data_IF_003134045813
#
_entry.id   IF_003134045813
#
_cell.length_a   1.000
_cell.length_b   1.000
_cell.length_c   1.000
_cell.angle_alpha   90.00
_cell.angle_beta   90.00
_cell.angle_gamma   90.00
#
_symmetry.space_group_name_H-M   'P 1'
#
loop_
_entity.id
_entity.type
_entity.pdbx_description
1 polymer ?
#
# COMPACT_ATOMS: atom_id res chain seq x y z
N UNK A 1 10.75 30.79 -11.97
CA UNK A 1 10.46 30.99 -13.53
C UNK A 1 10.52 29.89 -13.92
N UNK A 2 11.40 28.52 -13.78
CA UNK A 2 11.44 27.26 -14.50
C UNK A 2 10.79 26.47 -14.63
N UNK A 3 9.64 26.61 -13.59
CA UNK A 3 8.15 25.60 -13.03
C UNK A 3 6.99 25.64 -14.16
N UNK A 4 6.71 27.08 -14.35
CA UNK A 4 5.52 27.43 -15.13
C UNK A 4 6.01 27.38 -16.46
N UNK A 5 7.02 27.22 -17.08
CA UNK A 5 7.46 27.30 -18.51
C UNK A 5 7.29 25.95 -19.00
N UNK A 6 7.74 24.87 -18.23
CA UNK A 6 7.20 23.11 -18.93
C UNK A 6 5.37 22.65 -18.57
N UNK A 7 4.59 23.66 -18.59
CA UNK A 7 3.57 23.38 -18.67
C UNK A 7 3.03 23.84 -20.49
N UNK A 8 3.70 22.94 -21.07
CA UNK A 8 4.00 23.33 -22.30
C UNK A 8 2.95 22.27 -23.28
N UNK A 9 1.87 23.82 -23.59
CA UNK A 9 0.61 23.45 -24.78
C UNK A 9 0.97 22.84 -25.86
N UNK A 10 2.28 22.96 -26.31
CA UNK A 10 2.83 22.21 -27.44
C UNK A 10 4.09 22.05 -27.90
N UNK A 11 4.88 20.89 -28.71
CA UNK A 11 6.06 20.84 -29.06
C UNK A 11 6.76 21.54 -28.95
N UNK A 12 6.37 22.81 -29.98
CA UNK A 12 7.22 23.67 -30.44
C UNK A 12 7.65 24.80 -29.14
N UNK A 13 6.84 24.94 -28.00
CA UNK A 13 6.72 25.61 -27.11
C UNK A 13 7.91 24.87 -26.23
N UNK A 14 7.88 23.63 -26.06
CA UNK A 14 9.07 22.96 -25.74
C UNK A 14 10.24 23.07 -26.26
N UNK A 15 10.32 22.90 -27.49
CA UNK A 15 11.69 23.44 -28.41
C UNK A 15 12.28 24.92 -28.03
N UNK A 16 11.14 25.80 -27.86
CA UNK A 16 11.48 27.14 -27.75
C UNK A 16 12.38 26.83 -25.99
N UNK A 17 11.50 26.67 -25.37
CA UNK A 17 12.16 26.33 -23.69
C UNK A 17 13.54 25.65 -23.75
N UNK A 18 13.53 24.31 -24.96
CA UNK A 18 14.63 24.36 -24.49
C UNK A 18 15.92 24.76 -24.91
N UNK A 19 15.99 25.45 -25.69
CA UNK A 19 16.75 26.68 -26.38
C UNK A 19 16.88 27.83 -25.35
N UNK A 20 16.15 28.41 -24.61
CA UNK A 20 16.28 29.42 -24.01
C UNK A 20 17.35 28.94 -22.66
N UNK A 21 16.86 27.13 -22.03
CA UNK A 21 17.96 26.89 -21.03
C UNK A 21 19.79 26.73 -21.62
N UNK A 22 19.36 26.29 -22.99
CA UNK A 22 20.51 26.08 -23.53
C UNK A 22 21.59 27.02 -23.67
N UNK A 23 20.81 28.20 -24.23
CA UNK A 23 21.53 29.99 -24.39
C UNK A 23 21.56 30.57 -22.72
N UNK A 24 20.95 30.25 -22.05
CA UNK A 24 21.22 30.28 -20.38
C UNK A 24 22.51 29.74 -19.85
N UNK A 25 22.90 28.68 -20.34
CA UNK A 25 23.79 28.06 -19.84
C UNK A 25 25.19 28.54 -21.09
N UNK A 26 24.74 28.74 -21.74
CA UNK A 26 26.25 29.51 -22.82
C UNK A 26 26.59 30.77 -22.11
N UNK A 27 25.58 31.29 -22.15
CA UNK A 27 25.84 33.06 -21.31
C UNK A 27 26.66 33.02 -19.81
N UNK A 28 26.03 31.83 -19.16
CA UNK A 28 26.68 31.73 -17.89
C UNK A 28 28.21 31.37 -17.29
N UNK A 29 28.72 30.54 -18.90
CA UNK A 29 29.64 30.06 -18.68
C UNK A 29 30.94 31.04 -19.13
N UNK A 30 30.46 31.87 -20.27
CA UNK A 30 30.57 33.16 -20.72
C UNK A 30 31.09 34.00 -19.32
N UNK A 31 30.10 34.45 -18.75
CA UNK A 31 30.09 34.97 -18.09
C UNK A 31 30.93 34.59 -16.53
N UNK A 32 31.55 33.18 -16.61
CA UNK A 32 32.40 32.85 -15.61
C UNK A 32 33.94 33.24 -16.44
N UNK A 33 33.69 32.49 -17.87
CA UNK A 33 35.28 32.97 -18.48
C UNK A 33 35.61 34.35 -18.43
N UNK A 34 34.77 35.28 -18.61
CA UNK A 34 35.10 36.71 -18.17
C UNK A 34 35.28 37.42 -16.93
N UNK A 35 34.62 36.62 -15.87
CA UNK A 35 35.03 36.44 -14.69
C UNK A 35 36.69 36.10 -14.27
N UNK A 36 36.88 34.97 -14.68
CA UNK A 36 38.02 34.34 -14.62
C UNK A 36 38.95 34.88 -15.35
N UNK A 37 39.17 35.68 -16.38
CA UNK A 37 40.16 36.37 -17.24
C UNK A 37 40.36 37.47 -16.46
N UNK A 38 39.00 38.39 -16.02
CA UNK A 38 39.98 39.37 -15.12
C UNK A 38 40.24 39.25 -13.51
N UNK A 39 40.43 38.00 -13.16
CA UNK A 39 40.93 37.85 -12.00
C UNK A 39 42.42 37.07 -12.58
N UNK A 40 42.72 36.46 -13.57
CA UNK A 40 43.75 35.80 -14.10
C UNK A 40 44.85 37.54 -14.52
N UNK A 41 44.21 38.26 -14.84
CA UNK A 41 45.07 39.97 -15.35
C UNK A 41 45.87 40.28 -14.43
N UNK A 42 45.44 40.03 -13.52
CA UNK A 42 46.04 40.82 -12.20
C UNK A 42 47.62 40.35 -12.23
N UNK A 43 48.03 39.36 -12.79
CA UNK A 43 49.80 38.80 -12.96
C UNK A 43 50.32 38.70 -14.08
N UNK A 44 50.34 39.71 -15.01
CA UNK A 44 51.89 40.25 -15.33
C UNK A 44 51.97 41.77 -16.27
N UNK A 45 52.73 42.58 -15.84
CA UNK A 45 54.21 42.73 -15.63
C UNK A 45 54.13 43.82 -16.93
N UNK A 46 54.00 44.69 -15.59
CA UNK A 46 54.90 46.07 -16.17
C UNK A 46 55.99 46.19 -17.47
N UNK A 47 55.41 46.51 -18.90
CA UNK A 47 56.15 46.61 -19.80
C UNK A 47 56.96 48.42 -19.84
N UNK A 48 57.91 48.29 -18.95
CA UNK A 48 59.08 50.06 -19.38
C UNK A 48 57.72 51.07 -20.02
N UNK A 49 57.74 51.79 -19.67
CA UNK A 49 58.08 53.85 -20.26
C UNK A 49 59.23 54.48 -19.64
N UNK A 50 60.23 54.46 -20.41
CA UNK A 50 61.37 55.77 -19.62
C UNK A 50 61.41 57.18 -19.92
N UNK A 51 61.10 57.68 -19.09
CA UNK A 51 61.42 58.83 -19.00
C UNK A 51 60.19 60.06 -18.30
N UNK A 52 60.66 60.91 -17.11
CA UNK A 52 61.82 61.30 -16.24
C UNK A 52 61.13 62.30 -15.28
N UNK A 53 62.14 62.39 -14.12
CA UNK A 53 62.55 63.52 -13.32
C UNK A 53 60.79 63.88 -12.61
N UNK A 54 60.61 64.03 -11.50
CA UNK A 54 60.15 65.03 -10.23
C UNK A 54 59.69 64.36 -8.41
N UNK A 55 59.58 63.90 -8.13
CA UNK A 55 59.91 64.42 -6.60
C UNK A 55 58.86 63.75 -5.84
N UNK A 56 59.58 63.04 -5.04
CA UNK A 56 59.00 62.69 -3.32
C UNK A 56 57.66 62.34 -2.76
N UNK A 57 57.75 60.87 -2.28
CA UNK A 57 58.05 60.65 -0.87
C UNK A 57 57.29 59.44 0.11
N UNK A 58 58.32 58.81 0.79
CA UNK A 58 57.94 57.52 1.54
C UNK A 58 57.01 56.57 1.62
N UNK A 59 57.50 55.22 1.80
CA UNK A 59 57.47 54.23 3.16
C UNK A 59 56.29 54.26 2.58
N UNK A 60 56.30 52.26 2.56
CA UNK A 60 55.39 51.30 3.46
C UNK A 60 55.64 49.68 2.52
N UNK A 61 56.80 48.97 3.96
CA UNK A 61 57.02 47.74 4.05
C UNK A 61 55.33 46.75 3.81
N UNK A 62 55.96 45.36 3.46
CA UNK A 62 55.13 44.42 3.93
C UNK A 62 53.93 43.58 2.52
N UNK A 63 53.43 42.72 2.51
CA UNK A 63 54.33 41.19 2.94
C UNK A 63 53.25 39.68 2.33
N UNK A 64 53.91 39.19 1.67
CA UNK A 64 53.32 37.74 1.36
C UNK A 64 51.81 37.15 1.42
N UNK A 65 51.71 36.39 0.27
CA UNK A 65 51.11 34.89 -0.18
C UNK A 65 50.12 35.05 0.49
N UNK A 66 49.03 35.16 -0.15
CA UNK A 66 47.69 34.04 -0.07
C UNK A 66 46.79 33.90 -1.10
N UNK A 67 46.80 33.41 -2.00
CA UNK A 67 45.25 33.25 -3.50
C UNK A 67 45.52 32.10 -4.13
N UNK A 68 46.52 31.09 -3.95
CA UNK A 68 46.74 30.40 -4.98
C UNK A 68 45.96 29.11 -4.36
N UNK A 69 44.41 28.72 -4.07
CA UNK A 69 43.52 27.96 -4.15
C UNK A 69 42.43 28.05 -3.81
N UNK A 70 42.00 28.70 -5.07
CA UNK A 70 40.35 28.63 -5.24
C UNK A 70 40.26 28.96 -6.76
N UNK A 71 40.08 27.84 -7.76
CA UNK A 71 39.99 27.14 -8.82
C UNK A 71 38.54 26.80 -8.38
N UNK A 72 37.62 27.86 -8.11
CA UNK A 72 36.40 27.68 -8.06
C UNK A 72 36.07 26.95 -9.49
N UNK A 73 35.61 25.49 -9.08
CA UNK A 73 34.86 24.29 -10.24
C UNK A 73 33.77 25.30 -10.19
N UNK A 74 33.47 25.92 -10.98
CA UNK A 74 32.35 26.65 -11.81
C UNK A 74 31.72 25.36 -12.47
N UNK A 75 31.33 24.59 -11.21
CA UNK A 75 30.10 24.34 -11.26
C UNK A 75 28.94 24.59 -11.26
N UNK A 76 28.54 24.26 -13.20
CA UNK A 76 27.56 25.62 -13.51
C UNK A 76 26.14 24.86 -13.11
N UNK A 77 25.32 25.49 -13.28
CA UNK A 77 24.33 25.75 -12.33
C UNK A 77 23.36 24.79 -12.82
N UNK A 78 23.55 23.57 -13.43
CA UNK A 78 22.65 22.62 -13.65
C UNK A 78 21.29 22.59 -14.48
N UNK A 79 21.83 23.73 -15.13
CA UNK A 79 19.86 24.18 -15.73
C UNK A 79 19.59 22.82 -16.53
N UNK A 80 20.52 22.36 -17.67
CA UNK A 80 20.34 21.36 -18.71
C UNK A 80 19.71 20.10 -17.55
N UNK A 81 20.67 19.86 -16.18
CA UNK A 81 19.90 18.83 -16.02
C UNK A 81 18.48 18.81 -15.15
N UNK A 82 18.59 19.89 -14.64
CA UNK A 82 17.02 20.56 -13.82
C UNK A 82 16.05 20.42 -15.44
N UNK A 83 16.24 20.75 -16.19
CA UNK A 83 15.33 20.81 -17.51
C UNK A 83 15.12 19.87 -17.53
N UNK A 84 16.02 18.47 -18.18
CA UNK A 84 15.54 17.22 -18.77
C UNK A 84 15.21 16.93 -17.79
N UNK A 85 15.73 16.64 -16.31
CA UNK A 85 14.83 16.49 -14.83
C UNK A 85 13.09 16.69 -14.91
N UNK A 86 12.93 17.57 -15.16
CA UNK A 86 11.33 18.50 -15.43
C UNK A 86 10.48 18.11 -16.38
N UNK A 87 11.56 17.52 -17.80
CA UNK A 87 10.85 17.46 -19.04
C UNK A 87 10.51 15.75 -18.74
N UNK A 88 11.31 15.27 -18.06
CA UNK A 88 11.12 13.84 -17.43
C UNK A 88 9.90 13.28 -17.22
N UNK A 89 10.10 14.34 -16.02
CA UNK A 89 8.69 14.00 -14.63
C UNK A 89 7.24 14.56 -15.15
N UNK A 90 7.86 15.86 -16.12
CA UNK A 90 6.33 15.89 -17.14
C UNK A 90 5.64 15.08 -18.04
N UNK A 91 6.48 14.32 -18.95
CA UNK A 91 6.04 13.53 -19.50
C UNK A 91 5.71 12.33 -19.09
N UNK A 92 6.56 11.98 -18.09
CA UNK A 92 6.33 10.96 -17.46
C UNK A 92 4.77 10.82 -16.77
N UNK A 93 4.62 12.22 -15.81
CA UNK A 93 2.96 12.54 -15.38
C UNK A 93 1.91 12.72 -15.99
N UNK A 94 2.51 12.69 -17.58
CA UNK A 94 1.30 12.63 -18.87
C UNK A 94 0.93 11.32 -19.19
N UNK A 95 1.90 10.64 -19.27
CA UNK A 95 1.96 9.06 -19.70
C UNK A 95 0.96 8.64 -18.61
N UNK A 96 1.63 8.98 -16.98
CA UNK A 96 0.47 8.05 -16.12
C UNK A 96 -0.65 8.29 -16.22
N UNK A 97 -0.83 10.00 -16.35
CA UNK A 97 -2.36 10.41 -16.34
C UNK A 97 -3.32 9.69 -17.55
N UNK A 98 -2.90 9.41 -18.81
CA UNK A 98 -3.21 8.55 -19.91
C UNK A 98 -3.44 7.21 -19.75
N UNK A 99 -2.34 6.97 -19.16
CA UNK A 99 -2.63 5.13 -18.87
C UNK A 99 -3.46 4.88 -17.65
N UNK A 100 -3.29 6.25 -16.89
CA UNK A 100 -4.93 6.27 -15.47
C UNK A 100 -6.31 6.22 -16.41
N UNK A 101 -6.24 7.14 -17.13
CA UNK A 101 -7.40 7.65 -17.84
C UNK A 101 -8.30 6.48 -19.20
N UNK A 102 -7.23 6.21 -19.47
CA UNK A 102 -7.42 5.56 -20.65
C UNK A 102 -7.40 3.56 -20.63
N UNK A 103 -6.50 3.02 -19.64
CA UNK A 103 -6.07 2.03 -19.55
C UNK A 103 -6.52 1.45 -17.98
N UNK A 104 -6.23 2.00 -17.30
CA UNK A 104 -6.44 2.00 -15.76
C UNK A 104 -8.25 2.19 -15.05
N UNK A 105 -8.45 2.59 -15.62
CA UNK A 105 -10.04 2.92 -14.74
C UNK A 105 -10.84 1.92 -15.70
N UNK A 106 -10.86 1.69 -16.61
CA UNK A 106 -11.45 0.40 -17.54
C UNK A 106 -10.95 -0.86 -17.17
N UNK A 107 -9.66 -1.11 -17.40
CA UNK A 107 -9.30 -2.57 -16.41
C UNK A 107 -10.09 -2.77 -15.32
N UNK A 108 -9.59 -1.60 -14.42
CA UNK A 108 -9.91 -1.44 -13.05
C UNK A 108 -11.69 -2.03 -12.52
N UNK A 109 -12.60 -1.13 -13.83
CA UNK A 109 -13.80 -1.41 -13.52
C UNK A 109 -14.37 -3.12 -13.75
N UNK A 110 -13.51 -3.46 -15.03
CA UNK A 110 -13.66 -4.40 -15.63
C UNK A 110 -13.36 -5.51 -14.23
N UNK A 111 -12.14 -5.87 -13.91
CA UNK A 111 -11.73 -6.55 -12.61
C UNK A 111 -12.45 -6.66 -11.59
N UNK A 112 -13.12 -5.18 -11.36
CA UNK A 112 -13.87 -4.77 -9.82
C UNK A 112 -15.58 -6.09 -10.17
N UNK A 113 -16.00 -6.00 -11.53
CA UNK A 113 -17.12 -5.92 -12.07
C UNK A 113 -16.82 -7.89 -11.63
N UNK A 114 -15.85 -8.47 -12.49
CA UNK A 114 -15.62 -9.48 -12.66
C UNK A 114 -15.49 -10.41 -11.34
N UNK A 115 -14.60 -9.81 -10.62
CA UNK A 115 -14.88 -9.64 -9.22
C UNK A 115 -15.78 -9.81 -7.54
N UNK A 116 -16.20 -8.61 -7.98
CA UNK A 116 -17.56 -8.54 -7.21
C UNK A 116 -18.46 -9.30 -7.54
N UNK A 117 -18.73 -10.19 -9.08
CA UNK A 117 -19.98 -11.11 -9.16
C UNK A 117 -19.31 -12.29 -8.87
N UNK A 118 -17.83 -12.23 -8.87
CA UNK A 118 -17.70 -13.51 -8.42
C UNK A 118 -17.19 -14.05 -6.42
N UNK A 119 -16.59 -13.12 -5.76
CA UNK A 119 -16.21 -13.17 -4.26
C UNK A 119 -17.93 -13.50 -3.79
N UNK A 120 -19.33 -12.66 -4.63
CA UNK A 120 -20.85 -12.61 -3.89
C UNK A 120 -20.95 -14.14 -4.69
N UNK A 121 -20.27 -14.94 -5.32
CA UNK A 121 -20.63 -16.48 -5.84
C UNK A 121 -20.11 -17.15 -4.96
N UNK A 122 -18.80 -16.99 -4.23
CA UNK A 122 -18.29 -17.68 -3.39
C UNK A 122 -19.47 -17.59 -1.97
N UNK A 123 -19.55 -16.29 -1.68
CA UNK A 123 -20.77 -15.97 -0.43
C UNK A 123 -22.31 -17.12 -0.31
N UNK A 124 -22.84 -16.99 -1.80
CA UNK A 124 -23.64 -17.77 -2.16
C UNK A 124 -23.42 -19.42 -2.08
N UNK A 125 -22.71 -19.59 -2.69
CA UNK A 125 -21.82 -21.23 -2.74
C UNK A 125 -21.77 -21.76 -0.60
N UNK A 126 -20.70 -20.50 -0.09
CA UNK A 126 -21.17 -20.76 1.23
C UNK A 126 -22.17 -20.87 1.99
N UNK A 127 -23.63 -20.25 1.54
CA UNK A 127 -24.55 -19.74 2.06
C UNK A 127 -25.34 -21.22 1.90
N UNK A 128 -25.37 -21.67 0.25
CA UNK A 128 -26.56 -23.09 0.19
C UNK A 128 -25.57 -24.23 -0.21
N UNK A 129 -24.35 -24.25 0.16
CA UNK A 129 -23.56 -25.78 0.31
C UNK A 129 -23.10 -25.77 1.72
N UNK A 130 -23.07 -27.47 2.14
CA UNK A 130 -23.10 -27.49 3.93
C UNK A 130 -21.37 -27.60 3.59
N UNK A 131 -20.35 -26.87 4.84
CA UNK A 131 -19.37 -27.38 5.10
C UNK A 131 -19.25 -28.50 4.88
N UNK A 132 -17.85 -28.37 4.44
CA UNK A 132 -16.96 -29.42 3.93
C UNK A 132 -16.12 -29.72 5.76
N UNK A 133 -15.69 -31.51 5.75
CA UNK A 133 -14.73 -31.62 7.08
C UNK A 133 -13.43 -32.07 6.39
N UNK A 134 -12.46 -31.62 7.08
CA UNK A 134 -11.23 -31.97 6.62
C UNK A 134 -10.87 -33.95 7.72
N UNK A 135 -9.76 -34.16 7.07
CA UNK A 135 -9.68 -35.62 7.76
C UNK A 135 -9.80 -35.25 9.57
N UNK A 136 -9.66 -34.66 9.85
CA UNK A 136 -9.15 -34.06 11.71
C UNK A 136 -10.80 -33.89 11.71
N UNK A 137 -11.70 -33.54 11.11
CA UNK A 137 -13.19 -33.46 11.22
C UNK A 137 -13.53 -31.96 11.32
N UNK A 138 -12.57 -30.99 10.99
CA UNK A 138 -12.46 -29.33 11.07
C UNK A 138 -13.69 -29.03 9.77
N UNK A 139 -14.43 -27.53 9.64
CA UNK A 139 -15.17 -27.46 8.81
C UNK A 139 -14.54 -26.52 8.13
N UNK A 140 -14.76 -26.23 7.06
CA UNK A 140 -14.22 -25.42 5.91
C UNK A 140 -15.18 -24.93 5.05
N UNK A 141 -14.85 -24.17 3.94
CA UNK A 141 -15.09 -24.25 2.72
C UNK A 141 -14.92 -23.85 1.50
N UNK A 142 -14.40 -24.47 0.59
CA UNK A 142 -13.32 -24.42 -0.58
C UNK A 142 -13.45 -22.95 -1.12
N UNK A 143 -14.58 -22.30 -1.30
CA UNK A 143 -14.94 -20.87 -1.81
C UNK A 143 -13.60 -19.96 -1.34
N UNK A 144 -13.55 -19.39 0.04
CA UNK A 144 -12.57 -18.48 0.63
C UNK A 144 -11.30 -19.17 0.09
N UNK A 145 -10.86 -20.37 -0.47
CA UNK A 145 -8.93 -20.89 -1.14
C UNK A 145 -9.16 -20.33 -2.50
N UNK A 146 -10.14 -20.48 -3.32
CA UNK A 146 -10.59 -20.16 -4.50
C UNK A 146 -10.34 -17.96 -4.54
N UNK A 147 -10.82 -17.75 -3.94
CA UNK A 147 -10.25 -16.60 -3.64
C UNK A 147 -8.98 -16.05 -3.78
N UNK A 148 -8.07 -16.20 -2.45
CA UNK A 148 -6.89 -16.31 -3.01
C UNK A 148 -5.94 -16.79 -3.64
N UNK A 149 -6.20 -18.18 -4.04
CA UNK A 149 -5.13 -18.68 -5.64
C UNK A 149 -5.52 -17.53 -6.89
N UNK A 150 -6.56 -16.92 -7.12
CA UNK A 150 -7.06 -16.41 -8.32
C UNK A 150 -6.57 -15.07 -8.47
N UNK A 151 -6.34 -14.47 -6.65
CA UNK A 151 -5.77 -13.06 -6.46
C UNK A 151 -4.24 -13.25 -6.66
N UNK A 152 -3.48 -13.96 -6.51
CA UNK A 152 -2.38 -14.83 -6.55
C UNK A 152 -2.16 -14.82 -8.08
N UNK A 153 -3.06 -15.42 -8.78
CA UNK A 153 -2.69 -15.45 -10.52
C UNK A 153 -2.97 -14.58 -11.34
N UNK A 154 -3.35 -13.27 -10.66
CA UNK A 154 -3.80 -12.12 -11.07
C UNK A 154 -2.37 -10.90 -10.98
N UNK A 155 -1.76 -11.58 -9.87
CA UNK A 155 -0.70 -10.93 -9.13
C UNK A 155 0.51 -11.60 -10.07
N UNK A 156 0.68 -12.12 -10.61
CA UNK A 156 1.70 -13.15 -11.41
C UNK A 156 1.06 -12.79 -12.33
N UNK A 157 0.45 -12.67 -13.01
CA UNK A 157 -0.02 -12.64 -14.26
C UNK A 157 0.43 -11.08 -15.09
N UNK A 158 0.62 -10.04 -13.89
CA UNK A 158 0.67 -8.61 -13.90
C UNK A 158 2.26 -8.33 -13.90
N UNK A 159 2.64 -8.95 -12.83
CA UNK A 159 4.11 -8.70 -12.23
C UNK A 159 4.87 -9.72 -14.19
N UNK A 160 4.15 -10.47 -14.51
CA UNK A 160 5.24 -10.99 -15.58
C UNK A 160 5.11 -10.30 -17.04
N UNK A 161 4.00 -9.20 -17.21
CA UNK A 161 3.71 -8.74 -18.49
C UNK A 161 3.68 -7.46 -18.37
N UNK A 162 3.42 -6.67 -17.09
CA UNK A 162 3.33 -5.21 -17.33
C UNK A 162 4.63 -4.23 -16.36
N UNK A 163 4.14 -3.05 -16.38
CA UNK A 163 5.41 -2.30 -15.46
C UNK A 163 4.91 -2.21 -13.96
N UNK A 164 6.20 -2.01 -12.98
CA UNK A 164 5.80 -1.85 -11.70
C UNK A 164 4.51 -1.15 -11.30
N UNK A 165 4.15 0.37 -12.07
CA UNK A 165 3.56 0.75 -11.55
C UNK A 165 2.09 0.17 -11.74
N UNK A 166 1.81 -0.68 -12.82
CA UNK A 166 0.53 -1.26 -12.81
C UNK A 166 0.56 -2.35 -12.01
N UNK A 167 1.66 -2.96 -11.58
CA UNK A 167 1.77 -3.99 -10.36
C UNK A 167 1.28 -3.12 -8.73
N UNK A 168 1.70 -2.34 -8.57
CA UNK A 168 1.27 -1.13 -7.43
C UNK A 168 -0.41 -1.24 -7.77
N UNK A 169 -0.58 -0.81 -8.97
CA UNK A 169 -2.11 -0.37 -9.12
C UNK A 169 -3.09 -1.70 -8.58
N UNK A 170 -2.36 -3.08 -9.09
CA UNK A 170 -3.18 -4.35 -8.58
C UNK A 170 -3.02 -4.75 -7.51
N UNK A 171 -1.79 -4.17 -6.51
CA UNK A 171 -2.02 -4.50 -5.48
C UNK A 171 -2.75 -3.86 -4.49
N UNK A 172 -3.14 -2.19 -5.04
CA UNK A 172 -4.35 -1.60 -4.09
C UNK A 172 -5.70 -2.26 -4.61
N UNK A 173 -5.94 -2.33 -6.08
CA UNK A 173 -7.09 -2.95 -6.36
C UNK A 173 -7.43 -4.66 -5.16
N UNK A 174 -6.18 -5.43 -5.17
CA UNK A 174 -6.10 -6.33 -4.37
C UNK A 174 -6.79 -6.00 -3.11
N UNK A 175 -6.26 -5.19 -2.26
CA UNK A 175 -6.81 -4.26 -0.80
C UNK A 175 -8.07 -4.56 -1.04
N UNK A 176 -8.81 -3.97 -1.83
CA UNK A 176 -10.13 -3.21 -1.96
C UNK A 176 -11.01 -4.34 -2.03
N UNK A 177 -10.47 -5.28 -2.95
CA UNK A 177 -11.53 -7.01 -2.80
C UNK A 177 -11.43 -7.24 -1.72
N UNK A 178 -10.16 -7.20 -0.89
CA UNK A 178 -9.90 -7.97 0.37
C UNK A 178 -11.39 -7.55 1.56
N UNK A 179 -11.47 -6.20 1.48
CA UNK A 179 -12.22 -5.44 2.04
C UNK A 179 -13.34 -5.28 1.61
N UNK A 180 -13.88 -5.42 0.80
CA UNK A 180 -15.04 -6.01 -0.09
C UNK A 180 -15.49 -7.25 0.34
N UNK A 181 -15.37 -8.35 0.27
CA UNK A 181 -15.04 -9.48 0.80
C UNK A 181 -15.31 -9.41 1.89
N UNK A 182 -14.50 -8.69 3.03
CA UNK A 182 -14.92 -8.91 4.12
C UNK A 182 -16.13 -7.86 4.52
N UNK A 183 -16.57 -7.07 3.92
CA UNK A 183 -17.53 -6.18 4.00
C UNK A 183 -18.78 -7.50 3.95
N UNK A 184 -18.67 -8.09 2.93
CA UNK A 184 -19.86 -9.05 2.64
C UNK A 184 -20.29 -10.24 3.34
N UNK A 185 -18.66 -10.69 4.09
CA UNK A 185 -19.26 -11.66 5.68
C UNK A 185 -19.67 -10.78 6.42
N UNK A 186 -19.56 -10.05 6.84
CA UNK A 186 -20.20 -9.16 8.01
C UNK A 186 -20.80 -8.82 7.70
N UNK A 187 -22.26 -8.81 6.65
CA UNK A 187 -22.80 -8.32 6.12
C UNK A 187 -23.64 -9.60 6.34
N UNK A 188 -23.49 -11.01 6.43
CA UNK A 188 -24.24 -12.33 6.45
C UNK A 188 -24.19 -12.83 7.50
N UNK A 189 -23.46 -12.09 8.68
CA UNK A 189 -23.01 -12.28 10.10
C UNK A 189 -24.63 -11.52 10.99
N UNK A 190 -25.03 -10.23 10.35
CA UNK A 190 -26.15 -9.63 10.33
C UNK A 190 -27.45 -10.46 10.88
N UNK A 191 -27.58 -11.61 9.68
CA UNK A 191 -28.73 -11.99 9.59
C UNK A 191 -28.68 -13.06 11.17
N UNK A 192 -30.04 -13.35 10.91
CA UNK A 192 -30.49 -14.44 12.75
C UNK A 192 -29.60 -15.18 12.71
N UNK A 193 -28.50 -15.46 14.02
CA UNK A 193 -27.56 -16.66 14.39
C UNK A 193 -27.71 -17.96 14.12
N UNK A 194 -29.38 -17.73 14.52
CA UNK A 194 -30.29 -19.42 14.36
C UNK A 194 -30.54 -19.78 13.20
N UNK A 195 -30.28 -18.54 12.28
CA UNK A 195 -31.28 -18.96 10.84
C UNK A 195 -29.21 -19.72 10.09
N UNK A 196 -28.51 -19.51 10.51
CA UNK A 196 -26.87 -19.56 10.19
C UNK A 196 -26.63 -20.92 10.89
N UNK A 197 -26.95 -20.93 11.68
CA UNK A 197 -26.36 -21.93 12.55
C UNK A 197 -25.29 -22.47 13.07
N UNK A 198 -24.34 -23.57 13.61
CA UNK A 198 -23.31 -23.74 14.70
C UNK A 198 -22.51 -23.50 13.26
N UNK A 199 -22.53 -24.90 12.15
CA UNK A 199 -21.92 -25.37 11.79
C UNK A 199 -21.47 -24.86 10.09
N UNK A 200 -22.35 -23.77 9.86
CA UNK A 200 -21.43 -22.91 8.88
C UNK A 200 -21.20 -21.57 9.49
N UNK A 201 -21.18 -21.20 11.09
CA UNK A 201 -20.41 -20.14 11.69
C UNK A 201 -19.09 -20.59 11.73
N UNK A 202 -19.07 -22.23 12.31
CA UNK A 202 -17.76 -22.30 12.39
C UNK A 202 -16.64 -23.01 11.28
N UNK A 203 -17.44 -23.02 10.26
CA UNK A 203 -16.67 -23.27 9.06
C UNK A 203 -16.03 -21.20 8.41
N UNK A 204 -17.50 -20.58 8.95
CA UNK A 204 -16.68 -19.37 8.57
C UNK A 204 -15.52 -18.74 9.40
N UNK A 205 -15.49 -19.01 10.57
CA UNK A 205 -14.26 -18.44 11.56
C UNK A 205 -13.32 -19.48 10.81
N UNK A 206 -13.26 -21.09 10.84
CA UNK A 206 -11.70 -21.63 10.13
C UNK A 206 -11.31 -21.06 8.80
N UNK A 207 -12.45 -20.59 7.88
CA UNK A 207 -11.94 -20.05 7.25
C UNK A 207 -11.34 -18.81 6.94
N UNK A 208 -12.31 -17.91 7.88
CA UNK A 208 -11.21 -16.46 8.04
C UNK A 208 -10.06 -16.50 8.54
N UNK A 209 -9.80 -17.18 9.40
CA UNK A 209 -8.26 -17.56 9.94
C UNK A 209 -7.38 -18.05 9.06
N UNK A 210 -7.83 -18.88 8.18
CA UNK A 210 -7.57 -19.49 7.14
C UNK A 210 -6.81 -18.47 5.66
N UNK A 211 -7.66 -17.16 5.89
CA UNK A 211 -7.35 -16.03 4.64
C UNK A 211 -6.98 -15.22 5.02
N UNK A 212 -7.05 -15.23 6.67
CA UNK A 212 -6.11 -13.68 7.17
C UNK A 212 -4.54 -14.84 6.57
N UNK A 213 -3.98 -16.02 7.18
CA UNK A 213 -2.70 -16.39 6.76
C UNK A 213 -2.45 -16.37 5.51
N UNK A 214 -3.60 -16.57 4.00
CA UNK A 214 -3.93 -16.66 2.67
C UNK A 214 -2.93 -14.98 2.39
N UNK A 215 -3.94 -13.86 3.26
CA UNK A 215 -4.05 -12.61 2.84
C UNK A 215 -2.67 -12.20 3.24
N UNK A 216 -1.90 -13.07 4.30
CA UNK A 216 -0.57 -12.57 4.77
C UNK A 216 0.43 -13.27 3.68
N UNK A 217 0.65 -14.28 3.23
CA UNK A 217 1.39 -14.59 2.41
C UNK A 217 1.16 -13.89 1.11
N UNK A 218 -0.12 -13.48 0.04
CA UNK A 218 -0.29 -13.04 -1.00
C UNK A 218 0.42 -11.55 -0.57
N UNK A 219 -0.05 -10.58 0.66
CA UNK A 219 0.46 -9.56 0.49
C UNK A 219 2.01 -9.11 0.86
N UNK A 220 2.42 -9.96 1.55
CA UNK A 220 4.10 -10.19 1.57
C UNK A 220 4.69 -10.60 0.28
N UNK A 221 4.31 -11.78 -0.79
CA UNK A 221 4.76 -11.89 -1.79
C UNK A 221 4.40 -10.55 -3.10
N UNK A 222 3.30 -9.86 -2.57
CA UNK A 222 2.86 -8.95 -3.54
C UNK A 222 4.32 -7.67 -3.19
N UNK A 223 4.64 -7.11 -1.93
CA UNK A 223 5.14 -6.32 -1.49
C UNK A 223 6.47 -6.75 -1.74
N UNK A 224 6.93 -7.56 -1.57
CA UNK A 224 8.60 -7.78 -1.94
C UNK A 224 8.86 -8.11 -3.60
N UNK A 225 7.67 -8.16 -4.68
CA UNK A 225 7.63 -7.98 -5.84
C UNK A 225 7.68 -6.23 -6.09
N UNK A 226 7.31 -5.54 -5.50
CA UNK A 226 7.38 -3.85 -5.88
C UNK A 226 8.52 -2.85 -5.50
N UNK A 227 8.83 -2.35 -6.55
CA UNK A 227 9.90 -1.45 -6.28
C UNK A 227 9.70 -0.65 -4.90
N UNK A 228 10.91 -0.25 -4.02
CA UNK A 228 11.26 0.35 -3.11
C UNK A 228 10.00 1.42 -2.59
N UNK A 229 10.10 1.93 -3.46
CA UNK A 229 9.49 3.51 -3.35
C UNK A 229 8.06 2.71 -3.37
N UNK A 230 7.40 2.55 -4.08
CA UNK A 230 6.15 1.77 -3.86
C UNK A 230 5.67 0.85 -3.17
N UNK A 231 6.96 0.07 -2.65
CA UNK A 231 6.72 -0.52 -1.44
C UNK A 231 6.31 0.12 0.12
N UNK A 232 7.75 0.88 -0.09
CA UNK A 232 7.27 2.06 1.15
C UNK A 232 5.97 2.99 1.10
N UNK A 233 5.43 3.05 -0.13
CA UNK A 233 4.08 3.75 -0.03
C UNK A 233 3.07 2.72 0.14
N UNK A 234 2.75 1.49 -0.05
CA UNK A 234 1.99 0.49 0.58
C UNK A 234 2.46 0.88 1.97
N UNK A 235 3.20 0.48 2.56
CA UNK A 235 3.64 0.23 4.28
C UNK A 235 3.51 2.14 4.91
N UNK A 236 3.92 3.11 4.01
CA UNK A 236 3.93 4.46 4.52
C UNK A 236 2.22 5.09 4.47
N UNK A 237 1.39 4.65 5.75
CA UNK A 237 -0.08 5.22 5.78
C UNK A 237 -0.23 5.69 6.78
N UNK A 238 0.80 6.71 7.61
CA UNK A 238 -0.09 7.75 8.88
C UNK A 238 0.01 8.92 8.07
N UNK A 239 -0.92 9.28 7.43
CA UNK A 239 -1.48 10.96 6.64
C UNK A 239 -3.01 10.04 7.20
N UNK A 240 -3.29 11.51 7.42
CA UNK A 240 -5.00 11.62 8.01
C UNK A 240 -5.97 11.09 6.69
N UNK A 241 -5.44 11.25 5.37
CA UNK A 241 -6.11 10.79 4.42
C UNK A 241 -5.75 8.82 4.78
N UNK A 242 -6.44 7.98 5.33
CA UNK A 242 -6.35 6.55 5.70
C UNK A 242 -6.09 5.84 4.60
N UNK A 243 -5.16 5.79 4.11
CA UNK A 243 -4.73 4.77 2.53
C UNK A 243 -4.65 3.71 3.30
N UNK A 244 -5.54 2.34 2.97
CA UNK A 244 -5.78 1.10 3.57
C UNK A 244 -4.75 0.37 2.75
N UNK A 245 -3.79 -0.16 4.22
CA UNK A 245 -2.20 -1.21 3.76
C UNK A 245 -3.04 -2.29 4.05
N UNK A 246 -2.34 -3.12 3.40
CA UNK A 246 -2.13 -5.10 3.61
C UNK A 246 -2.51 -5.35 4.78
N UNK A 247 -1.24 -5.06 6.03
CA UNK A 247 -1.26 -5.25 7.24
C UNK A 247 -3.04 -5.37 7.78
N UNK A 248 -3.31 -4.23 7.53
CA UNK A 248 -5.11 -3.81 8.27
C UNK A 248 -5.98 -4.72 7.46
N UNK A 249 -5.77 -4.29 6.39
CA UNK A 249 -6.28 -5.50 5.34
C UNK A 249 -6.35 -7.06 5.95
N UNK A 250 -4.77 -7.64 6.45
CA UNK A 250 -5.58 -9.16 6.36
C UNK A 250 -6.06 -9.29 7.70
N UNK A 251 -5.55 -8.45 9.04
CA UNK A 251 -6.05 -7.81 10.14
C UNK A 251 -7.72 -8.00 10.35
N UNK A 252 -8.43 -7.67 9.18
CA UNK A 252 -9.70 -7.66 8.99
C UNK A 252 -10.23 -8.76 8.73
N UNK A 253 -9.79 -9.64 7.89
CA UNK A 253 -9.95 -11.58 8.60
C UNK A 253 -10.39 -12.33 9.53
N UNK A 254 -9.44 -11.27 10.38
CA UNK A 254 -9.65 -11.85 12.14
C UNK A 254 -11.05 -10.91 12.71
N UNK A 255 -11.33 -10.04 12.41
CA UNK A 255 -12.02 -9.54 12.98
C UNK A 255 -13.40 -9.75 12.53
N UNK A 256 -13.61 -10.57 11.16
CA UNK A 256 -14.77 -11.21 10.42
C UNK A 256 -14.71 -12.60 11.25
N UNK A 257 -13.79 -13.36 11.62
CA UNK A 257 -13.87 -14.33 12.56
C UNK A 257 -14.15 -14.78 13.35
N UNK A 258 -13.69 -13.07 14.53
CA UNK A 258 -14.51 -12.63 16.00
C UNK A 258 -15.23 -12.28 16.15
N UNK A 259 -16.14 -11.67 15.00
CA UNK A 259 -17.75 -11.53 14.75
C UNK A 259 -18.41 -13.26 14.50
N UNK A 260 -17.88 -13.72 13.70
CA UNK A 260 -18.79 -15.20 14.30
C UNK A 260 -18.66 -16.14 15.26
N UNK A 261 -17.67 -15.78 15.99
CA UNK A 261 -17.47 -16.51 17.40
C UNK A 261 -18.49 -15.81 17.94
N UNK A 262 -18.96 -14.40 17.92
CA UNK A 262 -19.70 -13.99 19.30
C UNK A 262 -20.91 -14.77 18.70
N UNK A 263 -21.41 -14.84 17.53
CA UNK A 263 -22.40 -15.24 16.53
C UNK A 263 -22.61 -16.89 17.09
N UNK A 264 -21.92 -17.40 16.64
CA UNK A 264 -21.73 -18.67 17.34
C UNK A 264 -21.85 -19.28 18.64
N UNK A 265 -21.60 -18.28 19.50
CA UNK A 265 -21.86 -17.99 21.19
C UNK A 265 -23.31 -17.96 21.44
N UNK A 266 -24.03 -16.77 20.67
CA UNK A 266 -25.30 -16.35 19.87
C UNK A 266 -26.05 -17.68 20.17
N UNK A 267 -25.87 -18.37 18.73
CA UNK A 267 -26.56 -19.51 18.50
C UNK A 267 -26.92 -20.47 20.33
N UNK A 268 -25.68 -20.77 20.48
CA UNK A 268 -26.05 -21.51 21.84
C UNK A 268 -26.72 -20.67 22.98
N UNK A 269 -27.13 -19.53 23.61
CA UNK A 269 -27.99 -19.25 23.95
C UNK A 269 -29.12 -18.71 23.42
N UNK A 270 -29.57 -18.84 22.56
CA UNK A 270 -30.80 -18.40 21.62
C UNK A 270 -31.31 -20.20 21.65
N UNK A 271 -30.82 -20.96 21.83
CA UNK A 271 -30.95 -22.59 21.59
C UNK A 271 -32.06 -22.57 22.74
N UNK A 272 -33.14 -23.44 22.71
CA UNK A 272 -34.42 -23.26 23.06
C UNK A 272 -34.20 -23.92 24.83
N UNK A 273 -33.69 -25.27 24.85
CA UNK A 273 -33.22 -25.97 25.93
C UNK A 273 -32.00 -25.38 27.10
N UNK A 274 -31.35 -24.71 26.56
CA UNK A 274 -30.00 -23.76 27.47
C UNK A 274 -31.09 -22.50 27.89
N UNK A 275 -32.16 -22.11 27.06
CA UNK A 275 -32.86 -20.87 27.81
C UNK A 275 -34.09 -21.85 28.66
N UNK A 276 -34.43 -22.32 28.38
CA UNK A 276 -35.75 -23.27 29.55
C UNK A 276 -34.46 -23.47 30.82
N UNK A 277 -33.23 -23.89 30.70
CA UNK A 277 -32.49 -24.12 32.17
C UNK A 277 -32.13 -22.46 32.74
N UNK A 278 -32.13 -21.61 31.72
CA UNK A 278 -31.51 -20.37 32.51
C UNK A 278 -32.23 -19.90 33.14
N UNK A 279 -33.94 -19.83 32.78
CA UNK A 279 -34.45 -19.41 33.22
C UNK A 279 -35.15 -20.03 34.47
N UNK A 280 -34.99 -21.22 34.62
CA UNK A 280 -34.74 -21.68 36.12
C UNK A 280 -33.60 -21.87 36.69
N UNK A 281 -32.83 -20.57 36.43
CA UNK A 281 -31.89 -20.12 37.61
C UNK A 281 -32.58 -19.64 38.43
N UNK A 282 -31.89 -19.70 39.84
CA UNK A 282 -32.45 -19.37 41.57
C UNK A 282 -34.13 -19.93 41.29
N UNK A 283 -34.27 -21.08 41.07
CA UNK A 283 -35.77 -21.80 41.23
C UNK A 283 -35.40 -23.12 42.05
N UNK A 284 -37.04 -23.39 42.34
CA UNK A 284 -36.50 -24.56 43.59
C UNK A 284 -35.59 -25.87 42.96
N UNK A 285 -35.90 -26.01 41.66
CA UNK A 285 -35.40 -26.90 41.03
C UNK A 285 -33.59 -26.67 40.60
N UNK A 286 -32.95 -25.37 40.83
CA UNK A 286 -31.42 -24.97 40.70
C UNK A 286 -31.22 -25.32 42.24
N UNK A 287 -31.71 -25.17 42.70
CA UNK A 287 -31.21 -25.45 44.72
C UNK A 287 -31.18 -26.70 44.78
N UNK A 288 -32.10 -27.69 44.22
CA UNK A 288 -31.74 -29.26 44.11
C UNK A 288 -30.59 -29.67 43.09
N UNK A 289 -29.98 -28.69 42.48
CA UNK A 289 -28.62 -29.41 42.29
C UNK A 289 -28.75 -29.59 40.23
N UNK A 290 -29.79 -30.33 40.23
CA UNK A 290 -30.33 -30.56 38.98
C UNK A 290 -30.50 -29.62 37.35
N UNK A 291 -30.75 -28.42 37.93
CA UNK A 291 -30.52 -27.89 36.64
C UNK A 291 -29.13 -27.69 36.20
N UNK A 292 -27.74 -27.20 37.66
CA UNK A 292 -26.91 -26.94 37.30
C UNK A 292 -25.76 -27.78 36.19
N UNK A 293 -26.38 -29.50 37.02
CA UNK A 293 -26.02 -30.59 36.21
C UNK A 293 -25.96 -30.18 34.46
N UNK A 294 -27.60 -30.29 34.67
CA UNK A 294 -28.03 -30.10 32.99
C UNK A 294 -27.17 -29.51 32.43
N UNK A 295 -26.99 -27.69 32.87
CA UNK A 295 -26.41 -26.50 32.52
C UNK A 295 -25.00 -27.12 31.80
N UNK A 296 -24.11 -27.80 33.00
CA UNK A 296 -22.65 -28.08 33.17
C UNK A 296 -22.59 -28.86 31.53
N UNK A 297 -23.84 -30.23 31.51
CA UNK A 297 -23.60 -31.39 30.79
C UNK A 297 -23.92 -30.77 29.57
N UNK A 298 -24.81 -29.62 28.98
CA UNK A 298 -25.32 -28.73 27.79
C UNK A 298 -23.91 -28.35 27.34
N UNK A 299 -23.51 -27.55 27.92
CA UNK A 299 -21.97 -26.75 27.98
C UNK A 299 -21.06 -27.29 27.16
N UNK A 300 -20.70 -28.79 27.76
CA UNK A 300 -19.79 -29.23 27.87
C UNK A 300 -20.22 -29.72 26.46
N UNK A 301 -20.98 -30.44 26.21
CA UNK A 301 -21.23 -31.16 24.68
C UNK A 301 -20.96 -29.91 23.74
N UNK A 302 -21.40 -29.01 23.91
CA UNK A 302 -21.66 -27.60 23.46
C UNK A 302 -19.62 -27.28 22.64
N UNK A 303 -19.20 -26.76 23.87
CA UNK A 303 -17.80 -27.01 23.49
C UNK A 303 -17.36 -28.47 23.18
N UNK A 304 -17.29 -29.52 23.58
CA UNK A 304 -16.51 -30.44 22.72
C UNK A 304 -17.11 -30.22 21.38
N UNK A 305 -18.27 -30.46 20.92
CA UNK A 305 -18.72 -30.56 19.34
C UNK A 305 -18.21 -28.73 18.61
N UNK A 306 -18.02 -27.27 19.32
CA UNK A 306 -17.21 -26.48 18.95
C UNK A 306 -15.78 -26.88 18.60
N UNK A 307 -15.23 -27.52 20.14
CA UNK A 307 -13.40 -27.79 19.76
C UNK A 307 -13.60 -28.84 18.53
N UNK A 308 -14.15 -29.53 17.95
CA UNK A 308 -14.20 -30.54 16.58
C UNK A 308 -14.07 -29.69 15.88
N UNK A 309 -15.59 -28.90 15.51
CA UNK A 309 -15.37 -28.38 14.56
C UNK A 309 -14.38 -27.18 14.14
N UNK A 310 -13.64 -26.35 15.49
CA UNK A 310 -12.35 -25.86 15.16
C UNK A 310 -11.43 -26.02 14.52
N UNK A 311 -10.35 -25.30 13.47
CA UNK A 311 -8.77 -25.67 12.75
C UNK A 311 -7.97 -25.45 14.40
N UNK A 312 -8.51 -24.39 15.15
CA UNK A 312 -7.53 -24.00 16.64
C UNK A 312 -7.70 -25.52 17.67
N UNK A 313 -6.78 -26.48 17.25
CA UNK A 313 -6.96 -27.98 17.61
C UNK A 313 -5.75 -27.65 18.80
N UNK A 314 -4.61 -27.57 18.30
CA UNK A 314 -3.43 -27.41 18.75
C UNK A 314 -2.12 -26.71 19.65
N UNK A 315 -2.55 -25.49 19.99
CA UNK A 315 -1.62 -24.51 21.04
C UNK A 315 -2.12 -24.77 22.40
#
# INVERSE_FOLDING_TARGET
MLGNLFVCASPQTLVRAVRVVEMQEILDQQIAEEAAEAEGDGAMASVANPRNTGIKSTNAMASSKNLTQQKLKVQGKGYKDRCYEQIRKTVEGRFNKLLNELVFEDLKAALEEARAKWYLNILEADRTQPPKKTEDGKLYTPAAVDLFRILGEQVQIVRDNSTDLMLYRIALAIIQVMIDFQAAEKKRLEESASEIGVEPLCAMINNNLRCYDLAMELSNSTIEALPQNYAEQTKASFSEDKQVNFEDTCKGFLEVAKEAVHQTVSVIFEDPGVQELLVKLYQKEWSEGQVTEYLVATFGDYFGDVKILFMVGDT
#
